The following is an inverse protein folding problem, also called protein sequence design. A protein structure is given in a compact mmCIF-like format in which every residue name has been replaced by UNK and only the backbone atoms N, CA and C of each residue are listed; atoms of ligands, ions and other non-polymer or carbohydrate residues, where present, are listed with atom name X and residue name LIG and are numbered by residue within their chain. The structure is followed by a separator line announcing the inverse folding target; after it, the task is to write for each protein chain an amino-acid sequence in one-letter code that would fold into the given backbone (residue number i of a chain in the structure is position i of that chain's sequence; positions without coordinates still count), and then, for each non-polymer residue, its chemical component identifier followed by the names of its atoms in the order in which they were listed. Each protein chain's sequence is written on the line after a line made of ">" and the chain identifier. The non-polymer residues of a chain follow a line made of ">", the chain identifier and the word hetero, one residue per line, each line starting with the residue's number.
data_IF_811120804156
#
_entry.id   IF_811120804156
#
_cell.length_a   1.000
_cell.length_b   1.000
_cell.length_c   1.000
_cell.angle_alpha   90.00
_cell.angle_beta   90.00
_cell.angle_gamma   90.00
#
_symmetry.space_group_name_H-M   'P 1'
#
loop_
_entity.id
_entity.type
_entity.pdbx_description
1 polymer ?
#
# COMPACT_ATOMS: atom_id res chain seq x y z
N UNK A 1 -19.49 -6.64 -2.05
CA UNK A 1 -18.01 -6.47 -1.25
C UNK A 1 -17.73 -5.72 -1.75
N UNK A 2 -17.18 -4.57 -1.75
CA UNK A 2 -16.33 -3.49 -2.27
C UNK A 2 -15.31 -3.45 -1.94
N UNK A 3 -13.74 -3.39 -2.72
CA UNK A 3 -12.60 -4.02 -2.24
C UNK A 3 -11.61 -2.81 -2.94
N UNK A 4 -10.57 -2.15 -1.65
CA UNK A 4 -9.59 -1.26 -2.21
C UNK A 4 -8.52 -1.47 -1.99
N UNK A 5 -7.88 -1.96 -3.27
CA UNK A 5 -6.81 -2.68 -3.49
C UNK A 5 -5.51 -1.56 -3.51
N UNK A 6 -4.85 -1.18 -2.38
CA UNK A 6 -3.47 -0.30 -2.43
C UNK A 6 -2.20 -1.04 -2.83
N UNK A 7 -1.47 -0.54 -3.65
CA UNK A 7 -0.13 -0.93 -4.14
C UNK A 7 0.44 -0.10 -4.72
N UNK A 8 2.00 -0.20 -4.74
CA UNK A 8 3.28 0.64 -4.77
C UNK A 8 3.88 0.37 -6.55
N UNK A 9 2.91 -0.66 -7.05
CA UNK A 9 3.41 -0.68 -8.14
C UNK A 9 2.27 -2.09 -9.26
N UNK A 10 2.02 -2.68 -9.88
CA UNK A 10 0.98 -3.04 -10.85
C UNK A 10 1.32 -3.61 -12.03
N UNK A 11 1.82 -4.33 -12.62
CA UNK A 11 1.83 -5.16 -14.41
C UNK A 11 0.71 -4.91 -15.02
N UNK A 12 0.07 -4.20 -16.24
CA UNK A 12 1.38 -4.01 -16.98
C UNK A 12 1.95 -2.19 -16.93
N UNK A 13 1.53 -1.74 -15.94
CA UNK A 13 1.64 -0.51 -15.93
C UNK A 13 2.96 0.32 -15.19
N UNK A 14 3.01 -0.36 -14.22
CA UNK A 14 4.63 0.19 -13.61
C UNK A 14 5.40 -1.23 -12.95
N UNK A 15 6.41 -1.66 -12.88
CA UNK A 15 7.30 -3.16 -13.02
C UNK A 15 8.63 -2.89 -12.07
N UNK A 16 8.88 -3.05 -10.75
CA UNK A 16 9.86 -3.32 -10.41
C UNK A 16 10.54 -5.15 -10.03
N UNK A 17 9.20 -5.69 -9.59
CA UNK A 17 9.53 -7.02 -9.12
C UNK A 17 8.67 -7.42 -8.90
N UNK A 18 7.71 -8.79 -7.93
CA UNK A 18 7.03 -9.58 -8.11
C UNK A 18 5.75 -9.22 -7.37
N UNK A 19 6.16 -8.15 -6.51
CA UNK A 19 4.80 -7.64 -5.99
C UNK A 19 3.89 -6.79 -7.32
N UNK A 20 4.36 -5.90 -8.64
CA UNK A 20 3.55 -5.93 -9.78
C UNK A 20 2.65 -6.91 -10.16
N UNK A 21 3.81 -8.31 -10.27
CA UNK A 21 2.71 -9.57 -10.92
C UNK A 21 1.27 -9.91 -10.23
N UNK A 22 1.31 -9.84 -8.42
CA UNK A 22 0.00 -10.18 -7.81
C UNK A 22 -0.64 -9.13 -7.84
N UNK A 23 0.01 -8.27 -7.79
CA UNK A 23 -1.38 -6.48 -7.95
C UNK A 23 -1.59 -6.31 -9.69
N UNK A 24 -1.31 -6.98 -10.55
CA UNK A 24 -2.01 -7.20 -11.76
C UNK A 24 -3.32 -7.96 -12.18
N UNK A 25 -2.49 -9.22 -11.50
CA UNK A 25 -3.68 -10.61 -11.69
C UNK A 25 -4.29 -10.73 -11.00
N UNK A 26 -4.41 -10.45 -9.13
CA UNK A 26 -4.96 -10.53 -8.44
C UNK A 26 -6.39 -9.61 -8.13
N UNK A 27 -6.14 -8.42 -8.63
CA UNK A 27 -7.54 -8.01 -8.51
C UNK A 27 -8.21 -7.73 -9.76
N UNK A 28 -7.96 -8.45 -11.00
CA UNK A 28 -8.39 -8.76 -12.59
C UNK A 28 -9.16 -10.21 -11.96
N UNK A 29 -8.75 -11.00 -11.31
CA UNK A 29 -9.65 -12.02 -11.11
C UNK A 29 -10.42 -12.07 -9.62
N UNK A 30 -10.40 -11.39 -8.98
CA UNK A 30 -11.60 -11.18 -8.48
C UNK A 30 -12.29 -10.05 -9.22
N UNK A 31 -12.16 -9.32 -9.74
CA UNK A 31 -13.14 -8.76 -11.03
C UNK A 31 -13.89 -9.26 -11.47
N UNK A 32 -13.47 -10.16 -12.53
CA UNK A 32 -13.75 -11.45 -12.96
C UNK A 32 -14.60 -12.18 -12.04
N UNK A 33 -14.51 -12.57 -11.03
CA UNK A 33 -15.33 -13.08 -10.08
C UNK A 33 -16.84 -12.48 -9.19
N UNK A 34 -16.94 -11.48 -10.28
CA UNK A 34 -17.79 -10.17 -9.31
C UNK A 34 -17.47 -9.10 -8.34
N UNK A 35 -16.36 -9.56 -7.59
CA UNK A 35 -15.65 -8.53 -6.59
C UNK A 35 -15.43 -7.17 -7.62
N UNK A 36 -16.15 -6.51 -6.55
CA UNK A 36 -16.47 -4.44 -6.70
C UNK A 36 -15.02 -4.02 -6.02
N UNK A 37 -14.03 -4.65 -7.30
CA UNK A 37 -12.70 -4.14 -6.66
C UNK A 37 -12.05 -3.04 -7.63
N UNK A 38 -11.54 -2.08 -7.00
CA UNK A 38 -10.66 -0.54 -7.57
C UNK A 38 -9.13 -0.97 -7.16
N UNK A 39 -8.56 -0.76 -7.98
CA UNK A 39 -6.90 -0.76 -7.37
C UNK A 39 -6.27 0.62 -7.66
N UNK A 40 -5.75 1.06 -6.25
CA UNK A 40 -4.98 2.36 -6.40
C UNK A 40 -3.50 2.68 -6.32
N UNK A 41 -3.17 3.13 -7.05
CA UNK A 41 -1.51 3.53 -7.54
C UNK A 41 -0.52 4.62 -7.43
N UNK A 42 0.49 5.07 -7.04
CA UNK A 42 0.74 6.37 -7.70
C UNK A 42 1.37 6.95 -8.86
N UNK A 43 0.09 7.92 -9.65
CA UNK A 43 0.78 8.40 -11.14
C UNK A 43 2.20 8.77 -11.41
N UNK A 44 3.09 7.68 -11.10
CA UNK A 44 4.46 7.43 -11.78
C UNK A 44 4.82 8.17 -13.11
N UNK A 45 5.90 8.91 -13.54
CA UNK A 45 6.36 9.65 -14.86
C UNK A 45 6.34 8.74 -15.58
N UNK A 46 6.79 7.37 -15.02
CA UNK A 46 7.10 6.37 -16.48
C UNK A 46 5.83 5.60 -15.96
N UNK A 47 4.69 5.99 -15.82
CA UNK A 47 3.65 4.54 -16.12
C UNK A 47 3.43 4.37 -17.28
N UNK A 48 3.12 3.11 -17.81
CA UNK A 48 2.99 2.86 -19.08
C UNK A 48 1.05 3.06 -19.34
N UNK A 49 0.86 4.55 -19.92
CA UNK A 49 -0.16 4.87 -20.49
C UNK A 49 -1.05 4.02 -21.30
N UNK A 50 0.33 3.72 -22.22
CA UNK A 50 -0.90 2.58 -23.79
C UNK A 50 -1.41 1.44 -22.94
N UNK A 51 -1.36 1.28 -21.44
CA UNK A 51 -2.18 0.25 -21.14
C UNK A 51 -3.42 0.49 -20.14
N UNK A 52 -3.64 2.12 -20.24
CA UNK A 52 -4.89 2.06 -19.78
C UNK A 52 -5.58 2.92 -20.60
N UNK A 53 -7.06 2.77 -20.10
CA UNK A 53 -7.99 4.43 -20.96
C UNK A 53 -8.03 6.00 -20.49
N UNK A 54 -8.65 6.63 -20.94
CA UNK A 54 -8.71 8.11 -20.71
C UNK A 54 -8.28 8.35 -19.02
N UNK A 55 -7.43 9.07 -18.40
CA UNK A 55 -7.45 9.38 -17.74
C UNK A 55 -8.54 10.53 -16.90
N UNK A 56 -9.53 10.10 -16.25
CA UNK A 56 -10.20 11.19 -15.84
C UNK A 56 -10.15 12.01 -14.20
N UNK A 57 -10.04 13.13 -14.13
CA UNK A 57 -9.81 13.78 -12.66
C UNK A 57 -11.14 13.80 -12.33
N UNK A 58 -10.87 13.17 -10.89
CA UNK A 58 -12.46 12.54 -10.39
C UNK A 58 -12.46 13.73 -8.87
N UNK A 59 -11.08 14.95 -8.54
CA UNK A 59 -11.01 15.65 -7.24
C UNK A 59 -9.23 15.96 -6.77
N UNK A 60 -9.65 16.74 -6.09
CA UNK A 60 -8.01 16.86 -5.57
C UNK A 60 -8.48 16.53 -4.28
N UNK A 61 -7.24 16.03 -3.34
CA UNK A 61 -7.40 16.46 -1.58
C UNK A 61 -6.48 17.14 -1.31
N UNK A 62 -6.49 17.61 -0.39
CA UNK A 62 -5.20 18.51 0.72
C UNK A 62 -4.95 17.51 1.65
N UNK A 63 -3.66 17.61 1.25
CA UNK A 63 -2.84 16.79 2.13
C UNK A 63 -1.77 17.41 3.19
N UNK A 64 -2.11 17.48 4.20
CA UNK A 64 -0.49 18.32 4.95
C UNK A 64 -0.07 19.83 3.75
N UNK A 65 -1.27 20.59 3.61
CA UNK A 65 -1.04 21.52 2.95
C UNK A 65 -0.43 21.47 1.53
N UNK A 66 -0.58 19.94 1.19
CA UNK A 66 -0.17 19.84 -0.63
C UNK A 66 -1.58 19.09 -1.25
N UNK A 67 -1.37 19.70 -2.56
CA UNK A 67 -2.53 19.20 -3.49
C UNK A 67 -2.29 18.29 -3.92
N UNK A 68 -2.99 17.04 -3.79
CA UNK A 68 -2.90 15.40 -4.60
C UNK A 68 -4.18 15.62 -5.77
N UNK A 69 -4.01 15.14 -6.89
CA UNK A 69 -4.65 15.14 -7.63
C UNK A 69 -5.45 13.57 -7.72
N UNK A 70 -6.60 12.65 -7.75
CA UNK A 70 -7.02 11.51 -7.94
C UNK A 70 -7.40 11.86 -9.30
N UNK A 71 -6.57 10.90 -10.56
CA UNK A 71 -7.61 10.55 -11.90
C UNK A 71 -7.86 8.44 -11.44
N UNK A 72 -8.97 8.56 -12.23
CA UNK A 72 -9.85 7.43 -12.11
C UNK A 72 -9.20 7.28 -14.31
N UNK A 73 -9.00 5.74 -14.09
CA UNK A 73 -9.21 4.76 -15.49
C UNK A 73 -9.34 3.72 -15.59
N UNK A 74 -8.94 2.58 -16.30
CA UNK A 74 -9.51 1.24 -16.32
C UNK A 74 -8.07 0.63 -17.49
N UNK A 75 -7.61 -0.38 -17.01
CA UNK A 75 -6.91 -1.27 -17.53
C UNK A 75 -7.88 -1.34 -18.89
N UNK A 76 -7.17 -1.60 -20.14
CA UNK A 76 -7.67 -1.61 -21.13
C UNK A 76 -8.65 -2.92 -21.45
N UNK A 77 -9.51 -3.17 -22.02
CA UNK A 77 -9.82 -4.84 -22.17
C UNK A 77 -10.23 -5.40 -21.12
N UNK A 78 -10.38 -4.60 -19.69
CA UNK A 78 -11.04 -4.57 -18.41
C UNK A 78 -11.89 -4.12 -17.96
N UNK A 79 -12.69 -4.42 -17.04
CA UNK A 79 -13.40 -3.79 -16.27
C UNK A 79 -13.06 -3.02 -14.94
N UNK A 80 -11.58 -3.27 -14.97
CA UNK A 80 -10.82 -3.29 -13.55
C UNK A 80 -10.82 -1.42 -13.61
N UNK A 81 -11.28 -0.85 -12.67
CA UNK A 81 -11.25 0.43 -12.38
C UNK A 81 -10.03 0.46 -11.50
N UNK A 82 -9.33 1.75 -11.91
CA UNK A 82 -7.60 2.08 -11.29
C UNK A 82 -8.34 3.75 -11.13
N UNK A 83 -7.63 3.74 -9.76
CA UNK A 83 -7.17 4.88 -9.31
C UNK A 83 -5.67 5.27 -8.93
N UNK A 84 -5.46 6.78 -9.97
CA UNK A 84 -3.96 7.12 -9.84
C UNK A 84 -3.90 8.21 -8.63
N UNK A 85 -2.84 8.18 -7.99
CA UNK A 85 -2.66 9.58 -7.14
C UNK A 85 -1.69 10.27 -7.85
N UNK A 86 -2.14 11.56 -8.21
CA UNK A 86 -1.23 12.25 -8.79
C UNK A 86 -0.79 13.53 -7.81
N UNK A 87 0.98 13.49 -7.89
CA UNK A 87 1.50 14.53 -7.66
C UNK A 87 2.97 14.80 -8.11
N UNK A 88 3.42 15.99 -7.84
CA UNK A 88 4.94 16.33 -8.73
C UNK A 88 6.01 14.86 -7.92
N UNK A 89 6.03 14.50 -7.10
CA UNK A 89 6.91 13.92 -6.43
C UNK A 89 6.75 12.25 -6.83
N UNK A 90 5.83 12.18 -7.48
CA UNK A 90 5.59 10.83 -8.69
C UNK A 90 5.69 11.05 -9.91
N UNK A 91 5.09 12.15 -10.48
CA UNK A 91 4.64 12.16 -11.91
C UNK A 91 5.39 13.00 -12.82
N UNK A 92 6.89 13.76 -11.54
CA UNK A 92 7.74 14.82 -12.54
C UNK A 92 9.31 14.21 -12.50
N UNK A 93 9.33 12.63 -12.05
CA UNK A 93 10.95 12.61 -12.09
C UNK A 93 10.42 10.88 -12.57
N UNK A 94 12.05 11.04 -13.09
CA UNK A 94 12.56 9.82 -14.02
C UNK A 94 12.68 8.45 -12.62
N UNK A 95 13.02 7.22 -13.03
CA UNK A 95 13.30 6.52 -11.75
C UNK A 95 12.21 5.49 -11.77
N UNK A 96 12.12 4.51 -11.08
CA UNK A 96 11.37 3.38 -10.97
C UNK A 96 10.54 4.05 -9.00
N UNK A 97 9.70 3.41 -8.96
CA UNK A 97 9.44 3.49 -7.87
C UNK A 97 9.65 3.86 -6.46
N UNK A 98 10.88 3.20 -6.18
CA UNK A 98 11.89 3.23 -4.75
C UNK A 98 13.28 3.98 -5.08
N UNK A 99 13.54 4.01 -6.32
CA UNK A 99 15.24 4.28 -6.23
C UNK A 99 15.60 5.49 -7.50
N UNK A 100 16.08 6.08 -7.34
CA UNK A 100 16.76 6.83 -8.74
C UNK A 100 17.12 6.51 -9.90
N UNK A 101 17.76 7.90 -10.81
CA UNK A 101 18.39 6.58 -12.04
C UNK A 101 19.73 7.00 -11.44
N UNK A 102 20.51 6.86 -10.42
CA UNK A 102 21.61 6.75 -9.68
C UNK A 102 21.42 5.14 -9.30
N UNK A 103 20.68 4.30 -9.01
CA UNK A 103 19.94 3.30 -8.98
C UNK A 103 20.02 3.40 -6.81
N UNK A 104 19.76 4.64 -6.50
CA UNK A 104 20.01 4.52 -4.72
C UNK A 104 18.48 4.42 -4.47
N UNK A 105 18.22 4.38 -3.22
CA UNK A 105 17.01 4.40 -2.57
C UNK A 105 16.51 6.59 -2.57
N UNK A 106 14.82 6.91 -3.16
CA UNK A 106 14.61 8.00 -3.34
C UNK A 106 14.55 8.45 -1.66
N UNK A 107 15.82 9.17 -1.13
CA UNK A 107 15.30 10.16 0.46
C UNK A 107 14.62 10.38 0.77
N UNK A 108 13.35 10.84 -0.02
CA UNK A 108 12.03 10.85 0.48
C UNK A 108 10.78 10.20 -0.11
N UNK A 109 11.28 8.74 -0.26
CA UNK A 109 10.51 7.37 0.21
C UNK A 109 9.51 7.74 1.26
N UNK A 110 9.73 7.94 2.39
CA UNK A 110 9.13 7.83 3.69
C UNK A 110 7.96 9.09 3.31
N UNK A 111 8.25 10.33 2.82
CA UNK A 111 7.38 11.49 2.57
C UNK A 111 6.22 11.56 1.41
N UNK A 112 6.82 10.26 0.14
CA UNK A 112 5.99 10.12 -0.73
C UNK A 112 4.86 8.71 -0.33
N UNK A 113 5.57 7.64 0.03
CA UNK A 113 4.63 6.54 0.14
C UNK A 113 3.47 7.15 1.62
N UNK A 114 3.99 8.15 2.22
CA UNK A 114 2.96 8.45 3.56
C UNK A 114 2.19 9.38 2.35
N UNK A 115 2.36 10.27 1.68
CA UNK A 115 1.06 10.95 0.98
C UNK A 115 0.70 10.07 0.35
N UNK A 116 1.21 9.20 -0.44
CA UNK A 116 0.32 8.09 -0.61
C UNK A 116 -0.63 7.54 0.17
N UNK A 117 -0.26 6.94 1.45
CA UNK A 117 -1.12 6.20 2.29
C UNK A 117 -2.21 7.41 2.88
N UNK A 118 -1.87 8.98 2.79
CA UNK A 118 -2.75 10.07 3.36
C UNK A 118 -3.98 9.71 2.22
N UNK A 119 -3.91 9.91 1.06
CA UNK A 119 -4.40 9.92 -0.23
C UNK A 119 -5.45 8.53 -0.17
N UNK A 120 -4.80 7.46 -0.25
CA UNK A 120 -5.66 6.12 0.04
C UNK A 120 -6.77 6.60 0.90
N UNK A 121 -6.35 7.20 2.29
CA UNK A 121 -7.66 7.28 4.02
C UNK A 121 -8.01 7.88 3.27
N UNK A 122 -8.35 9.40 2.83
CA UNK A 122 -9.01 10.03 2.09
C UNK A 122 -9.68 9.14 1.11
N UNK A 123 -9.33 8.90 0.23
CA UNK A 123 -10.72 8.27 -0.61
C UNK A 123 -11.33 7.04 0.10
N UNK A 124 -10.89 6.57 0.91
CA UNK A 124 -11.39 5.03 1.50
C UNK A 124 -12.46 6.00 2.32
N UNK A 125 -12.07 7.05 3.05
CA UNK A 125 -13.65 7.37 3.80
C UNK A 125 -14.65 8.33 3.06
N UNK A 126 -14.79 7.96 1.35
CA UNK A 126 -15.49 8.53 0.24
C UNK A 126 -15.30 9.70 -0.07
N UNK A 127 -14.29 10.26 -0.11
CA UNK A 127 -14.00 11.76 -0.35
C UNK A 127 -13.98 11.97 -2.08
N UNK A 128 -14.44 11.18 -2.35
CA UNK A 128 -14.63 11.49 -4.61
C UNK A 128 -15.87 10.82 -4.89
N UNK A 129 -16.49 9.95 -3.81
CA UNK A 129 -17.74 9.18 -4.68
C UNK A 129 -18.84 8.91 -3.46
N UNK A 130 -19.46 9.42 -2.96
CA UNK A 130 -20.66 9.20 -1.55
C UNK A 130 -21.25 7.60 -1.83
N UNK A 131 -21.28 7.11 -3.21
CA UNK A 131 -21.87 6.13 -3.24
C UNK A 131 -20.89 4.99 -3.13
N UNK A 132 -19.38 5.02 -3.31
CA UNK A 132 -18.20 4.12 -3.37
C UNK A 132 -17.62 3.93 -1.92
N UNK A 133 -18.03 3.60 -0.84
CA UNK A 133 -16.65 3.07 -0.18
C UNK A 133 -16.28 1.65 0.27
N UNK A 134 -15.22 1.42 0.58
CA UNK A 134 -14.43 0.12 0.55
C UNK A 134 -15.22 -0.47 1.93
N UNK A 135 -15.58 -2.10 1.65
CA UNK A 135 -15.64 -2.81 2.78
C UNK A 135 -14.77 -3.39 3.72
N UNK A 136 -13.68 -3.45 2.54
CA UNK A 136 -12.56 -4.12 2.87
C UNK A 136 -11.03 -2.90 2.15
N UNK A 137 -10.01 -2.99 2.78
CA UNK A 137 -8.84 -2.19 2.27
C UNK A 137 -7.73 -3.16 2.29
N UNK A 138 -7.03 -3.51 1.21
CA UNK A 138 -6.08 -4.32 0.95
C UNK A 138 -4.81 -3.80 0.79
N UNK A 139 -4.03 -3.55 1.61
CA UNK A 139 -2.36 -2.94 1.56
C UNK A 139 -1.52 -3.99 0.95
N UNK A 140 -0.60 -3.77 0.61
CA UNK A 140 0.43 -4.56 -0.28
C UNK A 140 1.66 -3.80 0.23
N UNK A 141 2.25 -4.56 1.04
CA UNK A 141 3.79 -4.34 1.57
C UNK A 141 3.98 -2.46 2.54
N UNK A 142 5.42 -2.33 2.73
CA UNK A 142 5.86 -1.14 3.57
C UNK A 142 5.33 0.19 3.06
N UNK A 143 4.87 0.05 1.66
CA UNK A 143 3.95 1.68 1.08
C UNK A 143 3.12 1.64 1.24
N UNK A 144 2.60 0.90 1.78
CA UNK A 144 0.93 0.79 1.73
C UNK A 144 1.30 0.69 3.43
N UNK A 145 1.82 0.72 4.16
CA UNK A 145 2.21 0.60 5.63
C UNK A 145 1.45 0.69 6.80
N UNK A 146 1.34 2.46 6.45
CA UNK A 146 0.77 3.62 7.19
C UNK A 146 -1.05 3.41 7.32
N UNK A 147 -1.15 3.20 6.16
CA UNK A 147 -2.79 3.05 6.14
C UNK A 147 -3.99 2.47 7.18
N UNK A 148 -3.42 1.31 7.59
CA UNK A 148 -3.90 0.62 8.68
C UNK A 148 -4.14 1.27 9.98
N UNK A 149 -2.56 2.14 10.35
CA UNK A 149 -2.32 2.43 11.58
C UNK A 149 -3.19 4.18 11.62
N UNK A 150 -3.39 4.74 9.88
CA UNK A 150 -4.17 6.16 9.90
C UNK A 150 -5.55 5.87 10.19
N UNK A 151 -6.33 4.37 9.91
CA UNK A 151 -7.44 3.94 9.84
C UNK A 151 -7.97 3.39 11.05
N UNK A 152 -7.13 3.48 12.57
CA UNK A 152 -7.15 2.66 13.47
C UNK A 152 -8.38 2.67 14.67
N UNK A 153 -8.61 3.86 13.97
CA UNK A 153 -10.13 4.25 14.97
C UNK A 153 -11.52 4.19 14.02
N UNK A 154 -11.15 3.69 12.61
CA UNK A 154 -12.06 3.82 11.86
C UNK A 154 -12.60 1.73 11.77
N UNK A 155 -13.89 1.71 11.76
CA UNK A 155 -14.53 -0.07 12.10
C UNK A 155 -14.48 -0.24 10.72
N UNK A 156 -14.45 0.76 9.46
CA UNK A 156 -14.77 0.58 8.32
C UNK A 156 -13.83 1.08 7.26
N UNK A 157 -12.75 0.83 6.64
CA UNK A 157 -12.87 -0.36 5.87
C UNK A 157 -12.10 -1.69 6.98
N UNK A 158 -12.39 -2.62 6.79
CA UNK A 158 -11.86 -3.43 7.39
C UNK A 158 -10.51 -4.05 6.80
N UNK A 159 -9.13 -3.75 7.35
CA UNK A 159 -7.87 -3.93 6.92
C UNK A 159 -7.10 -5.27 6.92
N UNK A 160 -6.67 -5.67 5.44
CA UNK A 160 -5.93 -6.66 5.38
C UNK A 160 -4.81 -5.75 4.88
N UNK A 161 -3.63 -6.59 5.41
CA UNK A 161 -2.14 -6.62 4.47
C UNK A 161 -1.24 -7.88 3.97
N UNK A 162 -1.07 -7.63 3.20
CA UNK A 162 0.13 -8.55 2.44
C UNK A 162 1.50 -8.15 2.72
N UNK A 163 2.43 -9.06 3.19
CA UNK A 163 3.76 -9.27 3.16
C UNK A 163 4.25 -9.81 1.83
N UNK A 164 4.99 -9.08 0.97
CA UNK A 164 5.45 -10.06 -0.06
C UNK A 164 6.75 -10.65 0.35
N UNK A 165 8.16 -9.39 0.89
CA UNK A 165 9.06 -9.64 1.59
C UNK A 165 8.93 -8.67 1.92
N UNK A 166 9.53 -9.31 3.53
CA UNK A 166 9.69 -9.02 5.03
C UNK A 166 11.14 -8.63 4.99
N UNK A 167 12.11 -8.35 4.36
CA UNK A 167 13.52 -7.93 4.22
C UNK A 167 13.21 -6.49 3.86
N UNK A 168 11.60 -5.70 3.25
CA UNK A 168 12.26 -4.61 3.18
C UNK A 168 10.77 -4.05 3.76
N UNK A 169 11.08 -3.43 4.82
CA UNK A 169 10.56 -3.23 5.73
C UNK A 169 9.80 -1.10 5.87
N UNK A 170 10.90 -0.39 5.38
CA UNK A 170 10.43 1.08 4.88
C UNK A 170 11.05 1.34 6.76
N UNK A 171 11.70 1.18 7.29
CA UNK A 171 12.24 1.88 8.59
C UNK A 171 12.85 3.00 8.46
N UNK A 172 12.61 4.01 9.07
CA UNK A 172 12.43 5.33 9.37
C UNK A 172 13.01 5.79 10.51
N UNK A 173 13.83 6.76 10.93
CA UNK A 173 14.22 8.09 11.57
C UNK A 173 13.00 8.34 12.32
N UNK A 174 12.88 9.21 13.96
CA UNK A 174 12.22 10.02 14.84
C UNK A 174 12.19 11.17 13.43
N UNK A 175 12.96 11.86 13.06
CA UNK A 175 13.09 13.11 12.63
C UNK A 175 11.77 13.11 11.52
N UNK A 176 12.17 11.98 10.36
CA UNK A 176 11.03 11.41 9.89
C UNK A 176 9.58 10.71 10.69
N UNK A 177 9.51 10.76 11.61
CA UNK A 177 8.28 10.55 12.17
C UNK A 177 7.27 11.88 12.29
N UNK A 178 8.19 12.66 12.73
CA UNK A 178 8.17 14.14 13.05
C UNK A 178 7.28 14.28 11.86
N UNK A 179 8.19 14.95 11.01
CA UNK A 179 8.24 15.39 9.62
C UNK A 179 6.75 14.68 9.19
N UNK A 180 6.64 13.42 8.82
CA UNK A 180 4.90 13.17 8.50
C UNK A 180 4.08 13.55 9.24
N UNK A 181 3.81 14.24 10.32
CA UNK A 181 2.98 14.68 10.96
C UNK A 181 2.14 13.54 11.09
N UNK A 182 2.46 11.89 11.91
CA UNK A 182 2.11 11.59 12.55
C UNK A 182 1.35 11.50 13.96
N UNK A 183 0.56 10.74 14.76
CA UNK A 183 0.00 11.15 16.09
C UNK A 183 1.16 10.34 16.70
N UNK A 184 1.61 11.32 17.84
CA UNK A 184 2.89 10.90 18.60
C UNK A 184 1.92 9.13 19.63
N UNK A 185 1.08 9.28 19.52
CA UNK A 185 0.08 7.55 20.33
C UNK A 185 0.68 6.80 19.73
N UNK A 186 1.19 6.99 18.32
CA UNK A 186 1.71 6.19 17.40
C UNK A 186 3.22 5.86 17.44
N UNK A 187 4.30 6.80 18.64
CA UNK A 187 5.56 6.54 19.22
C UNK A 187 5.22 5.17 19.92
N UNK A 188 5.05 4.35 19.77
CA UNK A 188 4.94 3.21 21.44
C UNK A 188 5.36 2.00 20.41
N UNK A 189 5.99 1.33 21.69
CA UNK A 189 6.95 -0.43 21.16
C UNK A 189 5.21 -1.29 20.52
N UNK A 190 4.10 -1.13 20.74
CA UNK A 190 3.33 -1.92 20.28
C UNK A 190 2.05 -1.22 19.08
N UNK A 191 3.45 -0.40 18.41
CA UNK A 191 2.42 0.57 17.34
C UNK A 191 3.69 0.63 16.30
N UNK A 192 3.96 1.93 15.53
CA UNK A 192 4.89 1.81 14.77
C UNK A 192 6.46 1.81 15.18
N UNK A 193 6.87 2.18 16.49
CA UNK A 193 8.36 2.47 17.22
C UNK A 193 9.14 1.02 17.07
N UNK A 194 10.33 0.96 16.28
CA UNK A 194 11.26 -0.03 16.37
C UNK A 194 12.94 0.40 16.47
N UNK A 195 12.82 -0.07 17.68
CA UNK A 195 14.29 0.56 18.06
C UNK A 195 14.73 1.77 17.41
N UNK A 196 13.99 2.60 17.95
CA UNK A 196 14.85 4.17 17.90
C UNK A 196 14.32 4.80 16.61
N UNK A 197 13.55 3.62 15.89
CA UNK A 197 12.82 4.15 14.79
C UNK A 197 11.63 4.17 14.51
N UNK A 198 11.23 4.12 13.40
CA UNK A 198 9.71 3.68 12.94
C UNK A 198 10.18 2.46 11.54
N UNK A 199 8.76 1.56 11.75
CA UNK A 199 8.39 0.59 10.39
C UNK A 199 7.23 0.74 9.96
N UNK A 200 7.38 1.09 8.79
CA UNK A 200 6.10 1.00 7.92
C UNK A 200 5.12 -0.31 7.94
N UNK A 201 6.10 -1.48 7.58
CA UNK A 201 5.76 -2.96 7.86
C UNK A 201 5.33 -3.31 9.02
N UNK A 202 5.94 -2.75 10.19
CA UNK A 202 5.19 -2.78 11.26
C UNK A 202 4.16 -2.18 11.60
N UNK A 203 3.60 -1.19 11.50
CA UNK A 203 2.46 -0.33 11.05
C UNK A 203 1.26 -1.43 10.61
N UNK A 204 1.85 -1.81 9.36
CA UNK A 204 0.96 -2.69 8.42
C UNK A 204 0.36 -3.84 9.12
N UNK A 205 1.31 -4.35 9.59
CA UNK A 205 1.02 -5.54 10.83
C UNK A 205 0.00 -5.11 11.80
N UNK A 206 0.50 -4.46 12.19
CA UNK A 206 0.11 -4.11 13.61
C UNK A 206 -1.20 -3.49 13.78
N UNK A 207 -1.98 -2.60 13.17
CA UNK A 207 -3.06 -2.25 12.65
C UNK A 207 -4.39 -3.15 12.29
N UNK A 208 -3.45 -3.98 11.22
CA UNK A 208 -4.34 -4.81 10.27
C UNK A 208 -5.33 -5.71 10.97
N UNK A 209 -6.47 -5.80 10.42
CA UNK A 209 -7.11 -7.11 11.40
C UNK A 209 -6.74 -8.63 10.61
N UNK A 210 -6.43 -8.87 9.56
CA UNK A 210 -5.58 -10.07 9.07
C UNK A 210 -4.64 -9.44 7.97
N UNK A 211 -3.42 -10.44 8.19
CA UNK A 211 -2.23 -10.47 7.88
C UNK A 211 -2.08 -11.18 6.97
N UNK A 212 -1.65 -11.26 5.62
CA UNK A 212 -1.60 -12.70 4.78
C UNK A 212 0.17 -12.49 4.26
N UNK A 213 0.96 -13.78 3.63
CA UNK A 213 1.77 -13.62 3.16
C UNK A 213 1.80 -14.82 1.80
N UNK A 214 3.13 -14.73 0.54
CA UNK A 214 2.88 -15.51 -0.56
C UNK A 214 2.75 -17.46 -0.40
N UNK A 215 2.64 -17.37 1.00
CA UNK A 215 2.52 -19.13 0.64
C UNK A 215 2.44 -19.47 2.76
N UNK A 216 1.76 -20.66 2.73
CA UNK A 216 1.51 -20.95 3.86
C UNK A 216 3.03 -21.45 4.66
N UNK A 217 4.06 -22.05 4.01
CA UNK A 217 5.13 -21.96 4.54
C UNK A 217 5.97 -20.79 4.89
N UNK A 218 5.83 -19.25 4.41
CA UNK A 218 7.33 -19.00 4.59
C UNK A 218 5.97 -17.59 5.91
N UNK A 219 4.43 -18.15 6.03
CA UNK A 219 3.80 -17.81 6.94
C UNK A 219 4.65 -18.31 8.84
N UNK A 220 4.48 -19.20 8.43
CA UNK A 220 5.94 -20.21 9.46
C UNK A 220 7.06 -19.41 9.72
N UNK A 221 7.77 -19.40 8.59
CA UNK A 221 9.29 -19.12 8.59
C UNK A 221 9.57 -17.41 9.70
N UNK A 222 8.37 -16.82 8.62
CA UNK A 222 8.73 -15.44 9.30
C UNK A 222 8.40 -14.87 10.72
N UNK A 223 7.76 -16.22 11.66
CA UNK A 223 7.49 -16.19 12.61
C UNK A 223 9.07 -16.75 13.84
N UNK A 224 9.79 -16.94 13.08
CA UNK A 224 10.99 -17.20 13.30
C UNK A 224 12.23 -16.17 13.26
N UNK A 225 13.20 -16.13 14.64
CA UNK A 225 13.71 -14.97 14.57
C UNK A 225 14.94 -14.68 13.76
N UNK A 226 14.69 -15.84 12.80
CA UNK A 226 15.89 -16.08 11.78
C UNK A 226 15.13 -15.09 10.49
N UNK A 227 14.14 -15.65 9.91
CA UNK A 227 13.38 -15.38 8.80
C UNK A 227 12.27 -13.91 9.07
N UNK A 228 11.71 -13.38 10.53
CA UNK A 228 11.24 -12.37 10.73
C UNK A 228 11.66 -11.00 10.72
N UNK A 229 13.19 -11.19 10.77
CA UNK A 229 14.37 -9.44 10.37
C UNK A 229 13.38 -8.38 11.47
N UNK A 230 13.49 -9.14 13.01
CA UNK A 230 13.08 -8.49 13.82
C UNK A 230 11.47 -8.62 14.47
N UNK A 231 10.57 -8.63 13.43
CA UNK A 231 9.31 -8.73 13.48
C UNK A 231 8.27 -10.07 13.75
N UNK A 232 9.17 -11.00 14.24
CA UNK A 232 8.69 -12.31 14.73
C UNK A 232 7.93 -12.31 15.30
N UNK A 233 8.24 -11.27 16.75
CA UNK A 233 7.29 -11.51 17.62
C UNK A 233 5.50 -10.63 17.35
N UNK A 234 6.10 -9.68 16.50
CA UNK A 234 4.36 -9.09 16.42
C UNK A 234 3.77 -10.15 15.17
N UNK A 235 4.73 -10.39 14.76
CA UNK A 235 4.09 -11.70 13.42
C UNK A 235 3.29 -13.29 14.37
N UNK A 236 3.83 -13.58 15.61
CA UNK A 236 3.34 -14.47 16.12
C UNK A 236 2.07 -13.78 17.00
N UNK A 237 2.00 -12.81 17.75
CA UNK A 237 0.76 -12.09 18.04
C UNK A 237 -0.18 -11.79 17.06
N UNK A 238 0.01 -12.06 15.84
CA UNK A 238 -1.23 -11.90 14.88
C UNK A 238 -1.77 -13.45 15.35
N UNK A 239 -1.07 -14.44 15.57
CA UNK A 239 -1.82 -16.14 15.73
C UNK A 239 -2.85 -16.28 14.25
N UNK A 240 -3.92 -16.75 14.41
CA UNK A 240 -4.78 -17.33 13.96
C UNK A 240 -5.33 -16.32 12.42
N UNK A 241 -4.99 -14.78 12.65
CA UNK A 241 -4.92 -13.86 11.73
C UNK A 241 -3.71 -13.60 11.14
N UNK A 242 -2.71 -13.75 10.81
CA UNK A 242 -1.73 -14.26 10.07
C UNK A 242 -1.95 -15.59 9.31
N UNK A 243 -2.35 -15.43 7.75
CA UNK A 243 -2.18 -16.34 7.25
C UNK A 243 -1.08 -16.79 5.88
N UNK A 244 -0.74 -17.89 5.35
CA UNK A 244 -0.40 -17.86 3.95
C UNK A 244 -1.10 -18.09 2.78
N UNK A 245 -1.11 -17.08 1.73
CA UNK A 245 -1.75 -17.48 0.46
C UNK A 245 -0.91 -17.92 -0.41
N UNK A 246 -0.91 -18.89 -1.24
CA UNK A 246 0.25 -19.17 -2.11
C UNK A 246 -0.46 -18.50 -3.65
N UNK A 247 0.51 -17.25 -4.07
CA UNK A 247 0.38 -16.69 -5.21
C UNK A 247 0.27 -17.83 -6.70
N UNK A 248 -0.97 -17.32 -7.15
CA UNK A 248 -1.07 -17.71 -8.12
C UNK A 248 -0.21 -17.85 -9.26
N UNK A 249 0.25 -18.74 -9.71
CA UNK A 249 1.10 -18.70 -11.06
C UNK A 249 0.14 -18.22 -12.39
N UNK A 250 0.63 -16.71 -12.95
CA UNK A 250 -0.16 -16.65 -14.24
C UNK A 250 0.46 -17.39 -15.79
#
# INVERSE_FOLDING_TARGET
>A
MKVLFATSEMYPLIKTGGLADVSGALPQALSNLGVDIKVILPNYADLKNEHIDTKLSIGLVEILGQNVEIFKTRLINSKLEIYLVDHPTFSARKGNPYMGPDKNPWHDNPDRFGLFCRAVVALSAGGFNEDWRPDIIHNNDWQTGLIPALLSESELPKKIFTIHNLAYQGVFDRPTFERLGLPWTLWREDALEYWGNMSFMKSGIVFSDTVTTVSPTYAEEIKTKEYGYGLDGVLKNKGKNLKGILNGIG
#
